data_IF_869342176546
#
_entry.id   IF_869342176546
#
_cell.length_a   1.000
_cell.length_b   1.000
_cell.length_c   1.000
_cell.angle_alpha   90.00
_cell.angle_beta   90.00
_cell.angle_gamma   90.00
#
_symmetry.space_group_name_H-M   'P 1'
#
loop_
_entity.id
_entity.type
_entity.pdbx_description
1 polymer ?
#
# COMPACT_ATOMS: atom_id res chain seq x y z
N UNK A 1 -31.71 -18.00 -28.32
CA UNK A 1 -31.20 -18.11 -26.86
C UNK A 1 -30.39 -16.80 -26.91
N UNK A 2 -30.75 -15.53 -26.52
CA UNK A 2 -29.93 -14.17 -26.47
C UNK A 2 -28.83 -14.67 -25.41
N UNK A 3 -27.72 -14.43 -25.75
CA UNK A 3 -26.47 -14.55 -25.03
C UNK A 3 -26.35 -13.57 -24.06
N UNK A 4 -26.37 -13.75 -22.70
CA UNK A 4 -26.18 -12.63 -21.82
C UNK A 4 -24.85 -12.23 -21.72
N UNK A 5 -24.71 -11.00 -22.85
CA UNK A 5 -22.88 -10.53 -22.17
C UNK A 5 -22.90 -9.98 -21.08
N UNK A 6 -21.86 -11.16 -20.20
CA UNK A 6 -21.47 -10.03 -18.96
C UNK A 6 -20.82 -9.41 -19.12
N UNK A 7 -21.07 -8.09 -18.72
CA UNK A 7 -20.23 -6.25 -18.71
C UNK A 7 -19.23 -7.00 -17.67
N UNK A 8 -18.12 -7.02 -18.54
CA UNK A 8 -16.68 -6.76 -17.25
C UNK A 8 -17.12 -5.57 -16.91
N UNK A 9 -16.71 -5.30 -15.50
CA UNK A 9 -17.32 -3.73 -14.85
C UNK A 9 -15.78 -3.23 -14.76
N UNK A 10 -15.10 -2.93 -15.51
CA UNK A 10 -13.57 -1.80 -15.80
C UNK A 10 -13.54 -1.51 -14.48
N UNK A 11 -14.62 -0.55 -13.70
CA UNK A 11 -14.81 -0.08 -12.55
C UNK A 11 -13.65 -1.18 -11.37
N UNK A 12 -14.52 -2.34 -11.27
CA UNK A 12 -14.39 -2.93 -10.56
C UNK A 12 -12.43 -3.54 -10.87
N UNK A 13 -12.36 -4.28 -11.69
CA UNK A 13 -10.32 -3.78 -12.20
C UNK A 13 -10.14 -2.95 -12.04
N UNK A 14 -10.35 -2.30 -11.76
CA UNK A 14 -9.61 -1.02 -11.88
C UNK A 14 -9.48 -0.23 -10.04
N UNK A 15 -10.57 -1.09 -9.50
CA UNK A 15 -10.19 -0.71 -7.44
C UNK A 15 -9.21 -1.72 -7.52
N UNK A 16 -9.69 -3.07 -7.89
CA UNK A 16 -8.89 -3.87 -7.41
C UNK A 16 -7.19 -3.90 -8.19
N UNK A 17 -6.62 -3.47 -9.68
CA UNK A 17 -5.61 -2.81 -9.60
C UNK A 17 -4.76 -1.75 -8.46
N UNK A 18 -5.67 -1.00 -8.29
CA UNK A 18 -5.42 0.09 -7.11
C UNK A 18 -4.98 -0.70 -5.82
N UNK A 19 -6.27 -1.34 -5.69
CA UNK A 19 -5.39 -2.62 -4.25
C UNK A 19 -4.00 -3.24 -4.12
N UNK A 20 -3.92 -3.67 -5.69
CA UNK A 20 -2.55 -4.70 -5.74
C UNK A 20 -1.31 -3.37 -5.80
N UNK A 21 -1.61 -2.56 -6.22
CA UNK A 21 -0.16 -1.17 -6.37
C UNK A 21 -0.32 -0.96 -4.92
N UNK A 22 -1.00 -0.75 -4.11
CA UNK A 22 -0.81 -0.20 -2.85
C UNK A 22 -0.58 -1.31 -1.87
N UNK A 23 -0.72 -2.26 -2.24
CA UNK A 23 -0.68 -3.79 -1.57
C UNK A 23 0.93 -3.75 -1.89
N UNK A 24 1.08 -3.88 -2.72
CA UNK A 24 2.76 -3.56 -3.84
C UNK A 24 3.49 -2.55 -2.65
N UNK A 25 3.00 -1.32 -2.81
CA UNK A 25 3.98 -0.16 -2.19
C UNK A 25 3.81 -0.59 -0.16
N UNK A 26 2.80 -1.24 0.10
CA UNK A 26 2.71 -1.40 1.51
C UNK A 26 3.62 -3.12 2.09
N UNK A 27 3.69 -4.59 1.02
CA UNK A 27 3.95 -5.26 1.01
C UNK A 27 5.16 -6.05 1.71
N UNK A 28 6.40 -4.37 1.71
CA UNK A 28 7.11 -4.71 2.32
C UNK A 28 7.31 -3.61 3.92
N UNK A 29 6.46 -3.65 4.59
CA UNK A 29 6.94 -2.77 6.22
C UNK A 29 8.19 -2.68 6.67
N UNK A 30 9.28 -3.98 6.44
CA UNK A 30 10.44 -4.08 6.67
C UNK A 30 11.19 -2.93 5.95
N UNK A 31 10.83 -2.77 4.38
CA UNK A 31 11.45 -2.13 3.64
C UNK A 31 11.45 -0.50 3.60
N UNK A 32 9.99 -0.54 4.27
CA UNK A 32 9.38 0.81 4.95
C UNK A 32 10.19 1.24 5.96
N UNK A 33 10.40 0.57 6.83
CA UNK A 33 11.04 0.39 7.72
C UNK A 33 13.07 0.91 8.04
N UNK A 34 13.22 -0.18 7.05
CA UNK A 34 14.34 0.58 6.78
C UNK A 34 15.05 1.65 5.99
N UNK A 35 13.94 1.83 4.78
CA UNK A 35 14.27 3.83 4.08
C UNK A 35 14.04 4.28 5.17
N UNK A 36 13.37 4.38 5.76
CA UNK A 36 12.58 5.25 7.27
C UNK A 36 13.91 5.49 8.02
N UNK A 37 14.85 4.45 8.67
CA UNK A 37 15.63 4.70 9.94
C UNK A 37 16.70 4.30 9.28
N UNK A 38 17.29 3.73 8.15
CA UNK A 38 18.16 3.27 7.54
C UNK A 38 18.54 3.91 6.16
N UNK A 39 17.65 4.69 5.14
CA UNK A 39 17.36 5.20 3.81
C UNK A 39 18.46 6.52 4.19
N UNK A 40 18.84 6.95 3.26
CA UNK A 40 19.56 7.89 2.43
C UNK A 40 19.39 9.55 3.26
N UNK A 41 17.53 9.39 4.22
CA UNK A 41 17.48 10.49 4.85
C UNK A 41 17.21 9.58 6.40
N UNK A 42 17.88 8.90 7.27
CA UNK A 42 17.13 9.02 8.37
C UNK A 42 16.95 9.61 9.62
N UNK A 43 15.52 9.64 9.44
CA UNK A 43 14.77 10.10 10.61
C UNK A 43 15.37 9.59 11.83
N UNK A 44 15.33 10.52 13.08
CA UNK A 44 15.63 10.27 14.16
C UNK A 44 14.77 9.22 15.00
N UNK A 45 15.63 8.00 16.20
CA UNK A 45 14.26 7.04 15.78
C UNK A 45 13.62 7.15 17.57
N UNK A 46 12.68 7.96 16.99
CA UNK A 46 11.53 9.09 18.74
C UNK A 46 10.59 8.13 18.28
N UNK A 47 10.01 8.14 19.59
CA UNK A 47 8.03 7.95 19.45
C UNK A 47 7.05 8.05 18.42
N UNK A 48 7.49 9.61 18.40
CA UNK A 48 6.45 9.78 17.25
C UNK A 48 6.47 9.30 15.77
N UNK A 49 8.13 9.17 15.65
CA UNK A 49 8.03 8.52 14.02
C UNK A 49 7.73 7.17 13.55
N UNK A 50 7.86 6.46 14.48
CA UNK A 50 7.63 4.79 15.15
C UNK A 50 6.24 5.05 14.58
N UNK A 51 4.96 5.88 15.85
CA UNK A 51 4.13 5.87 15.77
C UNK A 51 3.17 6.12 14.15
N UNK A 52 4.08 7.36 13.76
CA UNK A 52 3.80 7.87 12.35
C UNK A 52 3.74 6.65 11.34
N UNK A 53 4.98 5.76 11.22
CA UNK A 53 5.14 4.54 10.51
C UNK A 53 3.97 3.88 10.47
N UNK A 54 3.77 3.02 11.75
CA UNK A 54 3.06 1.74 12.01
C UNK A 54 1.99 2.74 11.78
N UNK A 55 1.15 4.08 11.87
CA UNK A 55 0.08 4.39 11.11
C UNK A 55 0.09 4.22 9.64
N UNK A 56 1.35 4.55 9.17
CA UNK A 56 1.27 4.53 7.97
C UNK A 56 0.40 3.07 7.22
N UNK A 57 1.31 2.07 7.86
CA UNK A 57 0.93 0.79 7.29
C UNK A 57 -0.11 0.68 8.12
N UNK A 58 -0.60 0.58 8.88
CA UNK A 58 -2.00 0.15 9.39
C UNK A 58 -3.27 0.91 8.43
N UNK A 59 -3.00 2.09 8.09
CA UNK A 59 -4.24 2.54 7.21
C UNK A 59 -3.98 2.75 5.35
N UNK A 60 -2.75 1.51 5.16
CA UNK A 60 -2.31 1.45 3.85
C UNK A 60 -3.02 0.10 3.34
#
# INVERSE_FOLDING_TARGET
MSANKSKSRPSALIIGAIGVVFGDIGTSPLYALKETFAGHHPIAVEPASIFGILSLIFWT
#
